data_IF_094442032876
#
_entry.id   IF_094442032876
#
_cell.length_a   1.000
_cell.length_b   1.000
_cell.length_c   1.000
_cell.angle_alpha   90.00
_cell.angle_beta   90.00
_cell.angle_gamma   90.00
#
_symmetry.space_group_name_H-M   'P 1'
#
loop_
_entity.id
_entity.type
_entity.pdbx_description
1 polymer ?
#
# COMPACT_ATOMS: atom_id res chain seq x y z
N UNK A 1 12.11 16.47 27.25
CA UNK A 1 11.65 15.20 26.70
C UNK A 1 10.36 15.14 25.48
N UNK A 2 10.50 15.86 24.78
CA UNK A 2 9.17 16.24 23.75
C UNK A 2 8.70 14.37 23.11
N UNK A 3 7.80 14.20 23.73
CA UNK A 3 6.78 13.49 23.21
C UNK A 3 6.39 14.04 21.92
N UNK A 4 7.44 14.31 20.44
CA UNK A 4 6.55 13.99 19.22
C UNK A 4 5.54 13.24 19.13
N UNK A 5 4.32 12.92 19.31
CA UNK A 5 2.59 11.72 18.30
C UNK A 5 3.32 12.05 17.09
N UNK A 6 4.62 11.82 16.18
CA UNK A 6 4.41 11.62 14.84
C UNK A 6 3.76 11.03 14.39
N UNK A 7 2.66 12.05 14.10
CA UNK A 7 1.30 11.66 12.76
C UNK A 7 1.95 10.72 11.76
N UNK A 8 1.90 9.34 12.00
CA UNK A 8 2.73 8.50 10.74
C UNK A 8 2.26 9.56 9.07
N UNK A 9 0.93 9.96 9.18
CA UNK A 9 0.83 10.90 7.79
C UNK A 9 1.50 11.66 7.50
N UNK A 10 1.99 12.79 8.74
CA UNK A 10 2.77 13.37 7.97
C UNK A 10 4.47 13.61 8.05
N UNK A 11 4.49 13.73 6.67
CA UNK A 11 6.35 13.58 5.87
C UNK A 11 5.73 12.21 4.76
N UNK A 12 4.84 11.10 4.58
CA UNK A 12 4.84 10.94 3.76
C UNK A 12 4.24 11.78 2.46
N UNK A 13 4.97 11.64 1.05
CA UNK A 13 4.46 11.73 -0.14
C UNK A 13 3.15 11.43 -0.31
N UNK A 14 2.63 12.52 -1.00
CA UNK A 14 1.24 12.55 -1.86
C UNK A 14 1.03 11.57 -2.27
N UNK A 15 1.80 11.12 -2.78
CA UNK A 15 1.73 9.71 -4.12
C UNK A 15 1.49 8.19 -2.71
N UNK A 16 2.31 8.35 -2.06
CA UNK A 16 1.75 7.44 -1.30
C UNK A 16 0.80 7.38 -0.37
N UNK A 17 0.03 9.01 -0.16
CA UNK A 17 -1.22 8.63 0.94
C UNK A 17 -2.51 8.38 0.13
N UNK A 18 -2.05 9.02 -1.57
CA UNK A 18 -3.36 8.44 -3.02
C UNK A 18 -3.15 6.94 -3.27
N UNK A 19 -2.12 6.03 -3.03
CA UNK A 19 -1.89 5.39 -3.28
C UNK A 19 -2.52 4.32 -2.12
N UNK A 20 -2.48 4.62 -0.55
CA UNK A 20 -2.88 3.81 0.48
C UNK A 20 -5.08 4.36 0.36
N UNK A 21 -5.17 5.59 -0.57
CA UNK A 21 -6.42 5.76 -0.48
C UNK A 21 -7.29 4.71 -1.37
N UNK A 22 -6.27 4.59 -2.48
CA UNK A 22 -7.09 3.78 -3.69
C UNK A 22 -7.10 2.38 -3.08
N UNK A 23 -5.92 1.79 -2.48
CA UNK A 23 -5.54 0.61 -1.86
C UNK A 23 -7.13 0.65 -1.08
N UNK A 24 -7.69 1.12 -0.38
CA UNK A 24 -8.43 0.72 0.93
C UNK A 24 -9.66 0.75 0.12
N UNK A 25 -10.27 1.57 -0.99
CA UNK A 25 -11.38 1.68 -1.88
C UNK A 25 -11.43 0.37 -2.68
N UNK A 26 -10.17 0.16 -3.29
CA UNK A 26 -10.25 -1.01 -3.99
C UNK A 26 -9.44 -2.48 -3.51
N UNK A 27 -9.82 -2.27 -2.01
CA UNK A 27 -9.32 -3.76 -0.80
C UNK A 27 -10.10 -4.73 -1.32
N UNK A 28 -11.43 -4.64 -1.70
CA UNK A 28 -12.38 -6.00 -2.37
C UNK A 28 -11.31 -6.94 -3.42
N UNK A 29 -11.22 -5.33 -4.38
CA UNK A 29 -11.19 -6.26 -5.34
C UNK A 29 -9.83 -7.19 -5.41
N UNK A 30 -8.67 -7.00 -4.79
CA UNK A 30 -7.18 -7.77 -4.34
C UNK A 30 -7.49 -8.41 -3.41
N UNK A 31 -8.57 -8.78 -3.03
CA UNK A 31 -8.04 -9.57 -1.25
C UNK A 31 -7.80 -10.94 -1.59
N UNK A 32 -7.10 -11.68 -1.14
CA UNK A 32 -7.03 -12.82 -1.33
C UNK A 32 -8.23 -14.17 -0.70
N UNK A 33 -8.63 -15.09 -1.77
CA UNK A 33 -9.95 -16.02 -1.48
C UNK A 33 -9.48 -16.93 -0.52
N UNK A 34 -8.37 -16.89 0.02
CA UNK A 34 -8.47 -17.36 1.77
C UNK A 34 -7.99 -16.61 2.68
N UNK A 35 -7.84 -15.59 2.50
CA UNK A 35 -6.95 -14.35 3.74
C UNK A 35 -7.75 -13.49 3.17
N UNK A 36 -9.07 -12.62 3.32
CA UNK A 36 -9.37 -11.07 2.52
C UNK A 36 -8.54 -10.01 2.82
N UNK A 37 -7.78 -9.94 4.04
CA UNK A 37 -7.02 -8.87 4.32
C UNK A 37 -5.58 -9.10 3.78
N UNK A 38 -5.37 -9.61 3.04
CA UNK A 38 -4.24 -9.82 2.17
C UNK A 38 -4.21 -9.82 0.87
N UNK A 39 -3.41 -8.83 0.24
CA UNK A 39 -3.70 -8.51 -1.24
C UNK A 39 -1.83 -8.70 -1.86
N UNK A 40 -1.95 -8.96 -3.30
CA UNK A 40 -0.91 -8.80 -3.74
C UNK A 40 -0.78 -7.41 -4.24
N UNK A 41 0.37 -6.79 -5.03
CA UNK A 41 0.63 -5.37 -4.86
C UNK A 41 -0.33 -5.22 -6.39
N UNK A 42 -0.81 -4.45 -6.50
CA UNK A 42 -1.97 -4.17 -7.52
C UNK A 42 -0.96 -3.34 -9.33
N UNK A 43 0.10 -3.74 -9.22
CA UNK A 43 1.22 -3.72 -10.76
C UNK A 43 0.37 -3.49 -11.97
N UNK A 44 -0.91 -4.23 -12.04
CA UNK A 44 -1.21 -4.24 -13.32
C UNK A 44 -2.81 -3.53 -13.14
N UNK A 45 -2.93 -2.82 -12.27
CA UNK A 45 -4.34 -2.81 -12.15
C UNK A 45 -4.76 -1.68 -12.96
N UNK A 46 -5.36 -1.56 -14.23
CA UNK A 46 -6.06 -0.50 -14.93
C UNK A 46 -6.26 1.02 -14.09
N UNK A 47 -7.29 0.94 -13.15
CA UNK A 47 -8.14 2.00 -12.30
C UNK A 47 -6.72 2.57 -11.65
N UNK A 48 -5.97 2.25 -11.07
CA UNK A 48 -4.75 2.57 -10.72
C UNK A 48 -3.78 3.44 -11.79
N UNK A 49 -3.77 2.78 -13.14
CA UNK A 49 -3.05 3.43 -13.91
C UNK A 49 -3.57 4.45 -14.75
N UNK A 50 -5.40 4.48 -14.92
CA UNK A 50 -6.15 5.88 -15.32
C UNK A 50 -6.20 7.15 -14.46
N UNK A 51 -5.84 7.13 -12.98
CA UNK A 51 -5.56 7.78 -11.57
C UNK A 51 -3.69 7.93 -11.95
N UNK A 52 -2.99 7.36 -12.54
CA UNK A 52 -1.45 8.34 -13.41
C UNK A 52 -0.49 7.38 -12.41
N UNK A 53 -1.04 6.40 -11.61
CA UNK A 53 0.25 5.11 -11.21
C UNK A 53 0.70 4.35 -12.27
N UNK A 54 1.87 4.03 -12.73
CA UNK A 54 2.92 3.37 -13.30
C UNK A 54 3.19 2.18 -11.82
N UNK A 55 3.76 1.36 -12.43
CA UNK A 55 4.37 -0.07 -11.84
C UNK A 55 5.41 0.35 -11.16
N UNK A 56 6.22 1.49 -11.50
CA UNK A 56 7.35 1.48 -10.78
C UNK A 56 6.96 2.49 -9.33
N UNK A 57 5.59 3.71 -9.45
CA UNK A 57 4.98 4.39 -8.67
C UNK A 57 4.64 3.21 -7.64
N UNK A 58 4.12 2.60 -7.89
CA UNK A 58 3.26 1.66 -6.90
C UNK A 58 4.20 0.99 -6.45
N UNK A 59 5.36 0.44 -6.76
CA UNK A 59 6.40 -0.32 -5.88
C UNK A 59 7.28 0.42 -5.18
N UNK A 60 7.45 1.98 -5.39
CA UNK A 60 8.08 3.13 -4.61
C UNK A 60 7.13 3.17 -3.53
N UNK A 61 5.47 3.71 -3.84
CA UNK A 61 5.01 4.02 -2.49
C UNK A 61 4.55 2.93 -1.81
N UNK A 62 4.14 1.80 -2.48
CA UNK A 62 4.05 0.90 -1.35
C UNK A 62 5.38 0.61 -0.69
N UNK A 63 6.90 0.94 -0.70
CA UNK A 63 7.90 1.08 0.10
C UNK A 63 7.49 2.08 1.11
N UNK A 64 7.22 3.11 0.55
CA UNK A 64 6.89 4.26 1.73
C UNK A 64 5.68 3.95 2.61
N UNK A 65 5.12 3.12 2.25
CA UNK A 65 3.59 3.06 3.38
C UNK A 65 4.24 1.80 4.13
N UNK A 66 5.29 0.93 3.66
CA UNK A 66 5.67 0.03 4.83
C UNK A 66 6.56 0.37 6.00
N UNK A 67 7.23 1.85 5.02
CA UNK A 67 8.63 2.34 6.12
C UNK A 67 7.69 3.48 7.21
N UNK A 68 6.20 4.01 6.52
CA UNK A 68 5.05 4.72 7.70
C UNK A 68 4.07 3.82 8.54
N UNK A 69 4.75 2.51 8.03
CA UNK A 69 4.16 1.43 9.21
C UNK A 69 2.78 1.27 8.77
N UNK A 70 1.77 1.71 7.68
CA UNK A 70 0.57 1.62 7.10
C UNK A 70 0.46 0.54 6.73
N UNK A 71 1.22 -0.41 5.86
CA UNK A 71 1.30 -1.68 5.32
C UNK A 71 1.73 -2.92 6.20
N UNK A 72 1.89 -3.74 6.17
CA UNK A 72 2.57 -4.70 6.44
C UNK A 72 3.02 -5.71 5.14
N UNK A 73 3.84 -6.07 4.98
CA UNK A 73 4.72 -7.20 4.02
C UNK A 73 4.78 -8.50 4.59
N UNK A 74 4.02 -9.40 3.85
CA UNK A 74 4.97 -10.76 4.04
C UNK A 74 5.23 -10.99 2.87
N UNK A 75 6.51 -12.26 2.80
CA UNK A 75 7.35 -12.86 1.94
C UNK A 75 6.09 -14.46 1.75
N UNK A 76 5.54 -15.12 0.99
CA UNK A 76 5.10 -16.48 1.20
C UNK A 76 5.70 -16.69 -0.34
N UNK A 77 6.92 -18.00 -0.58
CA UNK A 77 6.68 -18.95 -2.04
C UNK A 77 7.00 -17.99 -2.79
N UNK A 78 7.82 -17.22 -2.82
CA UNK A 78 8.67 -16.18 -3.63
C UNK A 78 7.37 -14.95 -3.95
N UNK A 79 6.35 -14.91 -3.16
CA UNK A 79 5.52 -14.14 -3.57
C UNK A 79 5.34 -12.82 -2.34
N UNK A 80 5.60 -11.19 -2.83
CA UNK A 80 5.09 -10.40 -1.74
C UNK A 80 3.70 -10.60 -1.66
N UNK A 81 2.80 -10.16 0.00
CA UNK A 81 1.38 -10.18 -0.08
C UNK A 81 1.76 -8.92 0.99
N UNK A 82 0.70 -8.02 0.42
CA UNK A 82 0.53 -6.62 1.36
C UNK A 82 -0.79 -6.93 2.01
N UNK A 83 -0.88 -6.09 3.43
CA UNK A 83 -1.89 -5.69 4.21
C UNK A 83 -2.20 -4.03 4.57
N UNK A 84 -2.94 -3.72 4.47
CA UNK A 84 -3.12 -2.47 5.47
C UNK A 84 -3.30 -2.44 6.47
N UNK A 85 -3.00 -1.44 7.00
CA UNK A 85 -2.70 -1.60 9.03
C UNK A 85 -3.86 -1.02 9.45
#
# INVERSE_FOLDING_TARGET
>A
MRNQTQNPLVGLPARALRLYSALEVFRSAYASLSEPMWFRAPRRDARLQEIGFSKSDIDTALGELIQANLLQIREQQNTRWYRLK
#
